data_IF_533776236344
#
_entry.id   IF_533776236344
#
_cell.length_a   1.000
_cell.length_b   1.000
_cell.length_c   1.000
_cell.angle_alpha   90.00
_cell.angle_beta   90.00
_cell.angle_gamma   90.00
#
_symmetry.space_group_name_H-M   'P 1'
#
loop_
_entity.id
_entity.type
_entity.pdbx_description
1 polymer ?
#
# COMPACT_ATOMS: atom_id res chain seq x y z
N UNK A 1 8.19 10.83 -27.18
CA UNK A 1 8.00 9.69 -26.12
C UNK A 1 7.57 10.58 -24.82
N UNK A 2 6.25 10.45 -24.54
CA UNK A 2 5.48 11.45 -23.40
C UNK A 2 5.14 9.86 -22.58
N UNK A 3 6.01 10.04 -21.48
CA UNK A 3 6.22 8.98 -20.23
C UNK A 3 4.52 8.97 -19.84
N UNK A 4 3.53 8.34 -20.46
CA UNK A 4 2.19 7.50 -19.59
C UNK A 4 2.50 7.64 -18.17
N UNK A 5 2.11 9.01 -17.93
CA UNK A 5 1.55 8.89 -15.93
C UNK A 5 0.59 8.18 -15.78
N UNK A 6 1.08 6.49 -15.45
CA UNK A 6 0.42 5.91 -15.01
C UNK A 6 -0.57 5.86 -13.48
N UNK A 7 -1.85 6.60 -13.55
CA UNK A 7 -2.36 7.44 -12.40
C UNK A 7 -3.09 6.27 -11.25
N UNK A 8 -2.68 4.88 -11.73
CA UNK A 8 -3.11 3.57 -10.82
C UNK A 8 -1.65 3.00 -10.44
N UNK A 9 -0.56 3.74 -11.30
CA UNK A 9 0.50 2.72 -10.59
C UNK A 9 1.22 2.76 -9.34
N UNK A 10 2.11 1.40 -9.09
CA UNK A 10 2.63 1.61 -7.60
C UNK A 10 3.41 1.85 -7.24
N UNK A 11 4.42 2.63 -8.76
CA UNK A 11 6.22 3.35 -8.84
C UNK A 11 5.31 4.62 -8.14
N UNK A 12 6.25 4.73 -7.52
CA UNK A 12 6.32 6.78 -6.85
C UNK A 12 7.39 7.46 -7.04
N UNK A 13 7.11 8.73 -8.04
CA UNK A 13 8.26 9.10 -8.44
C UNK A 13 8.48 9.91 -7.26
N UNK A 14 10.12 10.18 -7.12
CA UNK A 14 10.63 11.39 -5.99
C UNK A 14 10.55 11.98 -6.01
N UNK A 15 9.74 13.01 -7.06
CA UNK A 15 9.20 14.32 -6.56
C UNK A 15 7.73 14.53 -5.81
N UNK A 16 6.94 13.48 -5.74
CA UNK A 16 5.38 13.18 -5.31
C UNK A 16 6.09 12.52 -4.29
N UNK A 17 6.84 12.17 -3.43
CA UNK A 17 7.09 11.20 -2.36
C UNK A 17 7.06 12.52 -1.06
N UNK A 18 7.79 13.79 -1.85
CA UNK A 18 7.92 14.91 -0.58
C UNK A 18 6.52 15.26 -0.19
N UNK A 19 5.35 15.77 -1.22
CA UNK A 19 4.41 16.10 -1.41
C UNK A 19 3.42 15.49 -0.64
N UNK A 20 3.63 13.66 -0.83
CA UNK A 20 2.39 12.91 -0.29
C UNK A 20 3.15 12.88 1.20
N UNK A 21 4.41 13.27 1.58
CA UNK A 21 4.59 13.13 2.83
C UNK A 21 4.01 14.41 4.11
N UNK A 22 4.04 15.52 3.46
CA UNK A 22 3.26 16.73 3.89
C UNK A 22 1.67 16.55 3.85
N UNK A 23 0.99 15.54 3.65
CA UNK A 23 -0.30 15.37 2.89
C UNK A 23 -0.89 14.06 4.36
N UNK A 24 0.17 13.29 4.69
CA UNK A 24 0.19 12.07 5.56
C UNK A 24 -0.59 12.74 7.18
N UNK A 25 -1.60 12.20 7.76
CA UNK A 25 -2.01 12.23 9.04
C UNK A 25 -0.62 11.45 9.94
N UNK A 26 -0.70 12.30 11.07
CA UNK A 26 1.06 12.30 11.96
C UNK A 26 0.35 11.30 13.47
N UNK A 27 -0.91 11.62 13.83
CA UNK A 27 -1.77 10.52 14.90
C UNK A 27 -2.69 10.60 14.32
N UNK A 28 -2.99 9.11 15.23
CA UNK A 28 -4.37 8.40 15.08
C UNK A 28 -5.54 9.02 15.16
N UNK A 29 -5.75 10.54 15.81
CA UNK A 29 -6.86 11.22 15.91
C UNK A 29 -7.02 12.07 14.59
N UNK A 30 -6.18 12.40 13.85
CA UNK A 30 -6.33 12.62 12.45
C UNK A 30 -6.85 11.44 10.80
N UNK A 31 -5.91 10.45 11.30
CA UNK A 31 -6.32 8.75 10.68
C UNK A 31 -7.72 8.78 10.05
N UNK A 32 -7.61 8.81 9.11
CA UNK A 32 -9.47 8.44 8.65
C UNK A 32 -9.06 6.90 8.07
N UNK A 33 -10.20 6.30 8.31
CA UNK A 33 -10.20 4.81 8.06
C UNK A 33 -10.06 3.74 8.91
N UNK A 34 -10.30 2.58 8.48
CA UNK A 34 -9.24 1.33 9.33
C UNK A 34 -9.72 1.55 10.95
N UNK A 35 -11.28 1.75 11.11
CA UNK A 35 -11.52 2.44 12.35
C UNK A 35 -10.87 0.99 13.46
N UNK A 36 -11.31 -0.36 13.02
CA UNK A 36 -10.78 -1.53 14.24
C UNK A 36 -9.70 -1.54 14.32
N UNK A 37 -8.27 -1.29 13.05
CA UNK A 37 -7.68 -1.16 13.60
C UNK A 37 -6.66 0.20 14.69
N UNK A 38 -7.42 1.29 14.19
CA UNK A 38 -7.10 2.37 14.79
C UNK A 38 -7.63 2.02 16.48
N UNK A 39 -8.83 1.76 16.60
CA UNK A 39 -9.47 1.28 17.73
C UNK A 39 -8.08 0.62 18.71
N UNK A 40 -7.73 -0.56 18.14
CA UNK A 40 -6.86 -1.67 18.59
C UNK A 40 -5.54 -1.02 19.09
N UNK A 41 -5.12 -0.36 17.93
CA UNK A 41 -3.71 0.12 18.25
C UNK A 41 -3.82 1.12 19.43
N UNK A 42 -4.73 2.14 19.30
CA UNK A 42 -5.06 3.10 20.39
C UNK A 42 -4.62 2.12 22.04
N UNK A 43 -5.32 1.26 22.05
CA UNK A 43 -5.23 0.23 23.39
C UNK A 43 -3.71 -0.46 23.69
N UNK A 44 -3.55 -0.69 22.19
CA UNK A 44 -1.84 -1.85 22.74
C UNK A 44 -1.04 -0.41 22.69
N UNK A 45 -0.96 0.99 22.08
CA UNK A 45 0.17 2.25 22.37
C UNK A 45 -0.13 2.61 23.93
N UNK A 46 -1.60 2.39 24.08
CA UNK A 46 -1.53 3.00 25.84
C UNK A 46 -1.04 2.08 26.77
N UNK A 47 -1.24 1.06 26.59
CA UNK A 47 -0.64 -0.40 27.45
C UNK A 47 0.54 -0.38 27.60
N UNK A 48 1.41 -0.13 26.55
CA UNK A 48 3.04 -0.16 26.56
C UNK A 48 3.44 1.23 27.31
N UNK A 49 2.88 1.73 26.76
CA UNK A 49 3.38 3.60 27.34
C UNK A 49 3.28 3.37 28.82
N UNK A 50 1.70 2.94 29.26
CA UNK A 50 1.79 2.48 30.99
C UNK A 50 2.84 1.45 31.74
N UNK A 51 2.97 0.46 30.66
CA UNK A 51 4.12 -0.37 31.71
C UNK A 51 5.70 0.10 31.00
N UNK A 52 5.82 1.38 30.41
CA UNK A 52 7.45 1.35 29.85
C UNK A 52 7.60 0.84 28.96
N UNK A 53 7.14 -0.09 28.28
CA UNK A 53 7.49 -1.04 27.23
C UNK A 53 7.64 -0.62 25.79
N UNK A 54 8.45 -0.86 25.39
CA UNK A 54 7.94 -0.93 23.65
C UNK A 54 6.83 -1.93 22.96
N UNK A 55 6.29 -1.13 22.15
CA UNK A 55 5.19 -1.73 21.70
C UNK A 55 5.60 -2.91 20.99
N UNK A 56 4.89 -4.36 21.10
CA UNK A 56 5.17 -5.45 20.28
C UNK A 56 5.25 -5.09 18.74
N UNK A 57 6.61 -5.99 17.99
CA UNK A 57 6.15 -5.85 16.23
C UNK A 57 4.71 -6.01 15.68
N UNK A 58 4.80 -5.07 14.73
CA UNK A 58 3.33 -5.02 14.11
C UNK A 58 3.71 -5.29 12.49
N UNK A 59 2.96 -6.20 11.83
CA UNK A 59 2.71 -6.52 10.93
C UNK A 59 1.61 -5.97 10.23
N UNK A 60 1.86 -5.26 9.04
CA UNK A 60 1.08 -4.45 8.44
C UNK A 60 0.80 -4.94 6.98
N UNK A 61 -0.32 -5.34 6.51
CA UNK A 61 -0.92 -6.05 5.22
C UNK A 61 -1.64 -5.76 4.58
N UNK A 62 -1.99 -5.72 3.10
CA UNK A 62 -2.96 -5.30 2.35
C UNK A 62 -2.54 -5.00 0.80
N UNK A 63 -3.72 -4.31 -0.02
CA UNK A 63 -2.71 -3.97 -1.25
C UNK A 63 -2.27 -2.74 -1.21
N UNK A 64 -1.58 -2.29 -2.02
CA UNK A 64 -0.63 -1.25 -2.44
C UNK A 64 -1.73 0.15 -2.24
N UNK A 65 -1.22 1.40 -1.61
CA UNK A 65 -1.35 2.31 -1.56
C UNK A 65 -2.84 3.04 -0.28
N UNK A 66 -2.87 1.90 0.56
CA UNK A 66 -4.20 1.99 1.97
C UNK A 66 -3.40 2.71 3.22
N UNK A 67 -1.82 3.21 3.43
CA UNK A 67 -1.32 3.99 3.96
C UNK A 67 -0.50 3.17 4.91
N UNK A 68 0.43 1.86 4.79
CA UNK A 68 1.17 1.18 5.69
C UNK A 68 1.99 2.03 6.51
N UNK A 69 2.82 2.43 5.24
CA UNK A 69 4.01 3.80 5.72
C UNK A 69 3.31 4.63 6.74
N UNK A 70 1.98 5.43 6.54
CA UNK A 70 1.87 6.10 7.33
C UNK A 70 1.20 6.10 8.68
N UNK A 71 0.66 4.67 8.24
CA UNK A 71 -0.03 3.52 9.61
C UNK A 71 1.60 3.50 10.82
N UNK A 72 2.78 3.03 10.15
CA UNK A 72 4.15 2.84 10.75
C UNK A 72 4.72 4.39 11.09
N UNK A 73 4.82 5.81 10.58
CA UNK A 73 4.56 6.75 11.22
C UNK A 73 3.93 7.03 12.44
N UNK A 74 2.77 7.34 12.07
CA UNK A 74 2.17 7.17 13.12
C UNK A 74 2.06 6.33 14.28
N UNK A 75 2.39 5.13 14.40
CA UNK A 75 3.14 4.52 14.99
C UNK A 75 4.42 4.97 16.43
N UNK A 76 4.91 5.29 15.35
CA UNK A 76 6.02 6.19 16.00
C UNK A 76 5.84 7.17 16.96
N UNK A 77 4.75 8.22 16.20
CA UNK A 77 4.13 9.64 16.42
C UNK A 77 3.57 9.35 18.40
N UNK A 78 2.83 8.73 17.61
CA UNK A 78 2.11 8.07 19.12
C UNK A 78 2.54 7.23 20.28
N UNK A 79 4.39 6.73 20.45
CA UNK A 79 4.61 6.13 20.93
C UNK A 79 5.71 7.06 21.12
N UNK A 80 6.31 8.50 21.13
CA UNK A 80 7.07 9.15 20.95
C UNK A 80 7.95 9.31 21.02
N UNK A 81 8.55 7.91 19.72
CA UNK A 81 9.70 7.30 19.87
C UNK A 81 10.17 7.87 18.23
N UNK A 82 11.43 7.89 17.86
CA UNK A 82 11.99 7.70 16.55
C UNK A 82 11.74 6.82 15.15
N UNK A 83 11.40 6.83 14.09
CA UNK A 83 11.26 5.76 13.60
C UNK A 83 12.60 5.94 12.50
N UNK A 84 13.06 4.82 11.68
CA UNK A 84 14.01 4.52 10.52
C UNK A 84 13.21 3.68 9.40
N UNK A 85 13.27 4.07 8.19
CA UNK A 85 12.63 3.23 6.96
C UNK A 85 13.79 2.58 6.39
N UNK A 86 13.60 1.71 5.99
CA UNK A 86 14.01 0.59 4.81
C UNK A 86 12.95 0.07 4.35
N UNK A 87 13.26 -1.24 3.12
CA UNK A 87 12.49 -1.89 2.14
C UNK A 87 13.22 -3.33 2.54
N UNK A 88 12.24 -4.22 2.16
CA UNK A 88 12.99 -5.33 1.98
C UNK A 88 14.16 -5.72 0.80
N UNK A 89 13.69 -5.17 -0.51
CA UNK A 89 14.81 -4.96 -1.61
C UNK A 89 16.30 -3.88 -0.95
N UNK A 90 15.66 -3.58 -0.14
CA UNK A 90 17.28 -2.83 0.20
C UNK A 90 18.26 -3.43 1.21
N UNK A 91 17.80 -4.43 1.95
CA UNK A 91 18.35 -4.94 3.02
C UNK A 91 18.66 -6.42 1.88
N UNK A 92 20.30 -5.76 0.79
CA UNK A 92 21.16 -7.49 0.84
C UNK A 92 21.91 -8.32 1.39
N UNK A 93 22.52 -7.50 2.44
CA UNK A 93 23.13 -8.41 3.01
C UNK A 93 23.00 -8.40 4.63
N UNK A 94 23.65 -9.35 5.60
CA UNK A 94 23.33 -9.22 7.09
C UNK A 94 23.91 -7.87 7.75
N UNK A 95 25.17 -7.24 6.99
CA UNK A 95 26.15 -6.03 7.01
C UNK A 95 24.67 -4.47 7.01
N UNK A 96 23.80 -4.94 6.17
CA UNK A 96 22.96 -4.03 5.97
C UNK A 96 21.86 -3.38 6.94
N UNK A 97 21.20 -5.08 7.51
CA UNK A 97 20.96 -4.73 8.36
C UNK A 97 21.15 -4.93 9.70
N UNK A 98 22.66 -5.03 10.07
CA UNK A 98 23.12 -4.83 11.38
C UNK A 98 23.46 -3.68 11.07
N UNK A 99 23.78 -2.67 10.75
CA UNK A 99 23.88 -1.29 10.29
C UNK A 99 22.67 -0.31 10.80
N UNK A 100 21.58 -0.63 10.40
CA UNK A 100 20.17 -0.38 10.50
C UNK A 100 20.16 -0.61 12.17
N UNK A 101 20.22 -1.57 12.93
CA UNK A 101 19.34 -2.29 13.87
C UNK A 101 20.32 -1.64 14.88
N UNK A 102 21.67 -1.70 14.72
CA UNK A 102 22.66 -0.97 15.64
C UNK A 102 22.37 0.64 15.55
N UNK A 103 22.13 1.32 15.00
CA UNK A 103 21.18 2.50 14.87
C UNK A 103 20.51 3.03 15.32
N UNK A 104 19.45 1.93 15.67
CA UNK A 104 18.20 2.49 16.65
C UNK A 104 18.67 3.11 18.25
N UNK A 105 17.73 3.60 18.58
CA UNK A 105 17.33 4.10 19.63
C UNK A 105 16.59 3.53 20.73
N UNK A 106 16.55 3.45 22.12
CA UNK A 106 15.67 2.72 22.44
C UNK A 106 14.51 3.48 22.72
N UNK A 107 13.43 2.50 22.28
CA UNK A 107 12.08 2.57 21.68
C UNK A 107 11.88 2.75 20.32
N UNK A 108 13.23 2.75 19.45
CA UNK A 108 12.74 3.51 17.97
C UNK A 108 12.16 2.52 17.37
N UNK A 109 11.03 2.85 16.37
CA UNK A 109 10.42 1.96 15.20
C UNK A 109 11.34 2.14 13.95
N UNK A 110 11.58 0.64 13.26
CA UNK A 110 11.89 0.03 12.67
C UNK A 110 11.11 -0.28 11.67
N UNK A 111 10.56 0.51 10.56
CA UNK A 111 9.85 -0.06 9.23
C UNK A 111 10.48 -0.14 8.26
N UNK A 112 9.92 -1.65 7.57
CA UNK A 112 10.63 -2.42 6.84
C UNK A 112 9.94 -2.12 5.49
N UNK A 113 9.47 -1.93 4.53
CA UNK A 113 8.37 -2.02 3.48
C UNK A 113 8.66 -3.03 2.75
N UNK A 114 7.88 -3.73 2.04
CA UNK A 114 8.14 -4.72 1.15
C UNK A 114 8.62 -6.44 1.80
N UNK A 115 8.94 -6.43 3.47
CA UNK A 115 9.48 -7.19 4.20
C UNK A 115 9.42 -8.74 3.46
N UNK A 116 8.50 -9.30 2.76
CA UNK A 116 8.50 -10.66 2.19
C UNK A 116 9.28 -10.25 1.06
N UNK A 117 10.30 -9.79 0.65
CA UNK A 117 11.38 -10.01 -0.27
C UNK A 117 12.75 -9.62 0.58
N UNK A 118 12.85 -9.66 1.97
CA UNK A 118 14.08 -10.29 2.64
C UNK A 118 14.34 -11.57 1.99
N UNK A 119 15.89 -11.70 1.70
CA UNK A 119 16.38 -13.34 1.87
C UNK A 119 16.40 -13.79 3.31
N UNK A 120 16.16 -15.24 3.45
CA UNK A 120 15.88 -16.44 4.54
C UNK A 120 16.98 -16.18 5.19
N UNK A 121 18.55 -15.82 4.42
CA UNK A 121 19.49 -16.04 5.47
C UNK A 121 19.46 -14.09 6.38
N UNK A 122 19.09 -13.39 5.80
CA UNK A 122 18.61 -12.07 6.45
C UNK A 122 17.82 -11.98 7.66
N UNK A 123 16.38 -13.05 6.53
CA UNK A 123 15.27 -13.29 8.14
C UNK A 123 15.79 -14.25 9.41
N UNK A 124 16.50 -15.21 8.78
CA UNK A 124 17.07 -15.61 10.45
C UNK A 124 17.72 -14.45 11.53
N UNK A 125 18.40 -13.80 10.83
CA UNK A 125 19.58 -12.61 11.61
C UNK A 125 18.28 -11.93 12.64
N UNK A 126 17.24 -11.60 11.52
CA UNK A 126 15.87 -10.52 12.35
C UNK A 126 15.14 -11.14 13.23
N UNK A 127 14.94 -12.41 13.23
CA UNK A 127 14.49 -13.48 14.36
C UNK A 127 15.24 -12.92 15.60
N UNK A 128 16.34 -13.34 15.87
CA UNK A 128 16.97 -13.11 17.47
C UNK A 128 16.76 -11.02 17.72
N UNK A 129 17.02 -10.54 16.51
CA UNK A 129 16.51 -9.33 17.14
C UNK A 129 15.11 -9.32 17.75
N UNK A 130 13.92 -9.76 16.47
CA UNK A 130 12.80 -9.24 17.24
C UNK A 130 12.45 -10.12 18.41
N UNK A 131 12.95 -10.97 19.21
CA UNK A 131 12.72 -11.78 20.15
C UNK A 131 13.54 -11.43 21.32
N UNK A 132 14.95 -11.69 21.07
CA UNK A 132 15.90 -10.83 22.14
C UNK A 132 16.88 -9.82 22.20
N UNK A 133 16.66 -9.14 21.65
CA UNK A 133 17.28 -7.44 21.13
C UNK A 133 18.53 -8.08 21.11
N UNK A 134 19.05 -9.20 19.96
CA UNK A 134 21.24 -9.19 19.84
C UNK A 134 20.61 -9.51 18.71
N UNK A 135 22.11 -9.39 18.12
CA UNK A 135 22.50 -10.14 16.73
C UNK A 135 23.60 -10.85 16.97
N UNK A 136 23.78 -11.70 16.27
CA UNK A 136 25.24 -12.80 15.92
C UNK A 136 25.35 -12.11 14.55
N UNK A 137 26.78 -11.26 14.25
CA UNK A 137 27.94 -11.61 13.53
C UNK A 137 28.51 -12.29 13.34
N UNK A 138 28.62 -13.17 11.92
CA UNK A 138 30.26 -13.51 12.02
C UNK A 138 31.30 -12.60 11.15
N UNK A 139 32.54 -12.02 12.19
CA UNK A 139 33.55 -11.68 11.64
C UNK A 139 35.02 -13.07 11.30
N UNK A 140 35.36 -12.47 9.86
CA UNK A 140 36.48 -13.18 9.52
C UNK A 140 36.22 -14.04 8.28
N UNK A 141 37.24 -14.79 7.71
CA UNK A 141 36.69 -15.96 6.50
C UNK A 141 36.85 -17.19 7.07
N UNK A 142 36.65 -18.48 6.68
CA UNK A 142 37.51 -19.67 7.02
C UNK A 142 37.24 -20.16 8.44
N UNK A 143 38.78 -20.95 8.89
CA UNK A 143 38.38 -21.44 10.31
C UNK A 143 38.42 -20.45 11.28
N UNK A 144 39.37 -18.89 10.63
CA UNK A 144 39.25 -17.84 11.86
C UNK A 144 38.11 -16.95 11.92
N UNK A 145 36.81 -17.44 11.82
CA UNK A 145 35.72 -17.06 11.71
C UNK A 145 34.96 -16.98 12.78
N UNK A 146 34.99 -15.87 13.85
CA UNK A 146 34.30 -15.66 15.00
C UNK A 146 33.23 -14.80 14.58
N UNK A 147 32.05 -15.38 15.38
CA UNK A 147 30.98 -14.63 16.02
C UNK A 147 30.80 -14.25 17.49
N UNK A 148 30.73 -13.13 17.05
CA UNK A 148 30.50 -11.50 17.89
C UNK A 148 28.43 -11.66 18.26
N UNK A 149 28.40 -11.64 19.55
CA UNK A 149 27.11 -11.27 19.64
C UNK A 149 26.93 -9.89 20.08
N UNK A 150 26.06 -8.76 19.20
CA UNK A 150 25.79 -7.48 19.57
C UNK A 150 24.93 -7.40 20.46
N UNK A 151 24.17 -6.56 21.49
CA UNK A 151 23.36 -6.10 22.36
C UNK A 151 22.36 -4.99 21.42
N UNK A 152 21.57 -5.37 21.39
CA UNK A 152 20.44 -4.37 20.53
C UNK A 152 19.72 -3.46 21.48
N UNK A 153 19.02 -2.20 21.70
CA UNK A 153 18.59 -1.75 22.62
C UNK A 153 17.14 -1.92 21.90
N UNK A 154 15.93 -2.15 22.69
CA UNK A 154 15.01 -2.93 22.46
C UNK A 154 14.02 -1.71 21.62
N UNK A 155 13.30 -2.31 20.64
CA UNK A 155 12.84 -1.30 19.23
C UNK A 155 11.61 -2.31 18.58
N UNK A 156 10.89 -1.46 18.00
CA UNK A 156 9.14 -2.28 17.36
C UNK A 156 9.87 -2.46 16.17
N UNK A 157 9.79 -3.62 15.66
CA UNK A 157 9.42 -4.36 13.97
C UNK A 157 8.55 -3.93 13.59
N UNK A 158 7.89 -2.83 12.50
CA UNK A 158 7.01 -2.50 11.54
C UNK A 158 7.19 -2.95 10.42
N UNK A 159 6.47 -4.23 10.14
CA UNK A 159 6.43 -4.61 8.87
C UNK A 159 5.57 -4.71 7.74
N UNK A 160 5.75 -4.18 6.88
CA UNK A 160 4.48 -4.02 5.73
C UNK A 160 4.75 -5.01 4.54
N UNK A 161 3.68 -5.28 3.82
CA UNK A 161 3.75 -6.32 2.99
C UNK A 161 2.25 -6.23 2.37
N UNK A 162 2.15 -6.28 1.26
CA UNK A 162 1.17 -6.36 0.08
C UNK A 162 0.74 -7.88 0.28
N UNK A 163 1.68 -8.92 0.42
CA UNK A 163 1.32 -10.07 0.55
C UNK A 163 1.68 -11.05 1.81
N UNK A 164 0.65 -11.21 3.06
CA UNK A 164 0.90 -11.79 4.38
C UNK A 164 1.34 -13.19 4.03
N UNK A 165 0.54 -14.00 2.98
CA UNK A 165 1.18 -15.32 2.35
C UNK A 165 2.27 -15.56 1.90
N UNK A 166 3.33 -14.81 1.71
CA UNK A 166 4.82 -14.78 0.89
C UNK A 166 5.46 -14.84 2.34
N UNK A 167 5.27 -14.17 3.56
CA UNK A 167 6.05 -14.25 4.33
C UNK A 167 6.10 -15.43 5.14
N UNK A 168 7.10 -16.28 5.50
CA UNK A 168 7.62 -17.77 5.73
C UNK A 168 6.83 -17.82 7.34
N UNK A 169 5.91 -18.86 7.66
CA UNK A 169 5.59 -19.03 9.32
C UNK A 169 6.33 -18.14 10.38
N UNK A 170 7.90 -18.81 10.57
CA UNK A 170 8.49 -18.35 11.68
C UNK A 170 8.68 -16.82 12.12
N UNK A 171 8.97 -15.91 10.58
CA UNK A 171 8.65 -14.84 10.68
C UNK A 171 7.56 -14.08 10.71
N UNK A 172 6.52 -14.28 10.11
CA UNK A 172 4.70 -13.89 10.64
C UNK A 172 4.51 -14.44 11.63
N UNK A 173 4.55 -15.80 12.41
CA UNK A 173 4.65 -15.25 13.87
C UNK A 173 5.21 -14.90 14.96
N UNK A 174 6.33 -14.11 14.64
CA UNK A 174 7.21 -13.15 15.80
C UNK A 174 6.20 -11.97 15.84
N UNK A 175 5.35 -11.61 15.09
CA UNK A 175 4.67 -10.51 14.89
C UNK A 175 3.78 -10.56 15.93
N UNK A 176 3.36 -9.63 17.03
CA UNK A 176 2.08 -9.84 18.08
C UNK A 176 1.11 -9.01 17.32
N UNK A 177 1.27 -8.01 16.58
CA UNK A 177 -0.18 -6.63 15.92
C UNK A 177 0.10 -7.72 15.00
N UNK A 178 -1.16 -7.85 14.18
CA UNK A 178 -1.54 -8.12 13.05
C UNK A 178 -2.38 -6.94 12.56
N UNK A 179 -2.27 -6.15 11.29
CA UNK A 179 -3.36 -4.86 11.15
C UNK A 179 -3.69 -5.62 9.26
N UNK A 180 -4.73 -5.88 9.19
CA UNK A 180 -5.15 -6.02 7.98
C UNK A 180 -5.83 -4.83 7.44
N UNK A 181 -4.49 -3.88 6.30
CA UNK A 181 -5.72 -2.67 5.83
C UNK A 181 -6.69 -3.23 4.71
N UNK A 182 -7.95 -2.47 4.81
CA UNK A 182 -8.98 -2.73 4.21
C UNK A 182 -9.03 -2.05 3.09
N UNK A 183 -9.80 -1.79 2.16
CA UNK A 183 -10.06 -0.49 1.06
C UNK A 183 -11.16 0.23 1.37
N UNK A 184 -10.72 1.40 0.94
CA UNK A 184 -11.34 2.47 2.05
C UNK A 184 -12.84 2.41 1.02
N UNK A 185 -14.08 2.96 1.96
CA UNK A 185 -15.40 3.63 2.00
C UNK A 185 -15.25 5.03 0.93
N UNK A 186 -16.17 4.90 -0.42
CA UNK A 186 -16.44 6.36 -0.52
C UNK A 186 -16.70 7.49 0.43
N UNK A 187 -17.27 7.21 1.29
CA UNK A 187 -17.28 8.57 1.96
C UNK A 187 -16.03 8.65 2.93
N UNK A 188 -15.31 7.51 3.37
CA UNK A 188 -13.92 7.98 4.00
C UNK A 188 -12.87 8.34 3.05
N UNK A 189 -12.96 7.84 1.49
CA UNK A 189 -12.23 9.01 0.63
C UNK A 189 -12.33 10.22 0.78
N UNK A 190 -14.16 10.22 0.19
CA UNK A 190 -14.47 12.11 0.90
C UNK A 190 -13.86 12.55 1.66
N UNK A 191 -13.73 12.51 2.39
CA UNK A 191 -13.56 13.25 3.65
C UNK A 191 -11.88 13.17 3.67
N UNK A 192 -11.19 12.63 3.16
CA UNK A 192 -9.78 12.36 3.05
C UNK A 192 -9.33 13.67 1.58
N UNK A 193 -10.34 13.40 0.70
CA UNK A 193 -9.85 14.19 -0.54
C UNK A 193 -10.71 15.89 0.27
N UNK A 194 -11.36 15.95 0.82
CA UNK A 194 -11.50 17.08 1.38
C UNK A 194 -10.83 17.90 2.52
N UNK A 195 -9.58 16.90 3.42
CA UNK A 195 -9.17 17.58 4.00
C UNK A 195 -7.52 17.63 3.23
N UNK A 196 -7.60 17.22 2.00
CA UNK A 196 -6.55 17.27 1.40
C UNK A 196 -6.54 18.38 0.72
N UNK A 197 -7.97 18.95 0.03
CA UNK A 197 -8.31 19.90 -0.86
C UNK A 197 -8.24 21.32 0.33
N UNK A 198 -7.80 21.31 1.77
CA UNK A 198 -7.46 22.18 2.50
C UNK A 198 -6.17 22.31 2.54
N UNK A 199 -5.44 21.48 2.78
CA UNK A 199 -3.95 21.28 2.54
C UNK A 199 -3.76 22.32 0.75
N UNK A 200 -3.93 21.86 -0.04
CA UNK A 200 -3.86 22.51 -1.26
C UNK A 200 -4.33 23.78 -1.03
N UNK A 201 -5.36 24.30 -0.43
CA UNK A 201 -5.70 25.55 -0.40
C UNK A 201 -6.85 25.82 -1.56
N UNK A 202 -7.43 24.92 -2.14
CA UNK A 202 -7.98 24.59 -3.33
C UNK A 202 -9.99 23.91 -2.95
N UNK A 203 -10.48 25.09 -3.53
CA UNK A 203 -11.90 25.00 -2.79
C UNK A 203 -12.59 23.69 -3.91
N UNK A 204 -13.25 22.74 -3.49
CA UNK A 204 -13.86 22.10 -3.76
C UNK A 204 -15.04 21.36 -3.22
N UNK A 205 -16.61 21.22 -3.80
CA UNK A 205 -17.65 21.25 -4.00
C UNK A 205 -17.62 19.22 -3.18
N UNK A 206 -18.87 19.40 -2.74
CA UNK A 206 -19.55 18.13 -1.86
C UNK A 206 -19.22 16.68 -3.16
N UNK A 207 -20.49 17.31 -4.15
CA UNK A 207 -20.46 16.70 -5.71
C UNK A 207 -19.06 16.22 -6.51
N UNK A 208 -18.12 17.17 -6.45
CA UNK A 208 -16.60 17.13 -7.02
C UNK A 208 -16.01 15.96 -5.64
N UNK A 209 -15.77 16.11 -4.81
CA UNK A 209 -15.32 15.26 -3.72
C UNK A 209 -15.66 14.06 -3.53
N UNK A 210 -16.86 13.94 -4.02
CA UNK A 210 -17.37 12.28 -4.16
C UNK A 210 -17.45 11.67 -5.49
N UNK A 211 -17.32 12.88 -6.40
CA UNK A 211 -17.00 11.86 -8.24
C UNK A 211 -15.47 11.85 -8.00
N UNK A 212 -14.35 12.40 -7.36
CA UNK A 212 -13.15 11.79 -7.24
C UNK A 212 -13.13 10.53 -6.56
N UNK A 213 -13.91 10.73 -5.16
CA UNK A 213 -13.55 9.28 -4.25
C UNK A 213 -14.40 7.86 -4.73
N UNK A 214 -15.58 8.49 -5.96
CA UNK A 214 -16.04 7.20 -6.50
C UNK A 214 -15.06 6.47 -7.50
N UNK A 215 -14.55 7.45 -8.01
CA UNK A 215 -13.16 7.25 -9.10
C UNK A 215 -11.92 6.46 -8.46
N UNK A 216 -11.67 6.40 -7.01
CA UNK A 216 -10.54 6.25 -5.95
C UNK A 216 -9.99 4.97 -6.27
N UNK A 217 -10.93 3.77 -6.67
CA UNK A 217 -10.29 2.50 -6.44
C UNK A 217 -10.19 2.15 -4.88
N UNK A 218 -10.90 2.74 -3.80
CA UNK A 218 -11.21 2.75 -2.28
C UNK A 218 -9.26 2.74 -1.98
N UNK A 219 -8.72 3.76 -2.56
CA UNK A 219 -7.52 3.86 -2.20
C UNK A 219 -7.00 5.02 -2.21
N UNK A 220 -6.54 5.58 -0.86
CA UNK A 220 -6.06 7.09 -0.47
C UNK A 220 -4.97 8.25 -1.45
N UNK A 221 -4.03 7.05 -2.06
CA UNK A 221 -3.20 7.42 -2.48
C UNK A 221 -3.42 7.94 -4.22
N UNK A 222 -4.47 6.55 -4.28
CA UNK A 222 -5.19 7.18 -5.80
C UNK A 222 -6.16 8.73 -5.75
N UNK A 223 -6.73 8.83 -4.63
CA UNK A 223 -7.60 9.94 -4.05
C UNK A 223 -6.87 11.84 -4.33
N UNK A 224 -5.81 11.20 -3.55
CA UNK A 224 -4.77 12.59 -3.78
C UNK A 224 -4.01 12.52 -5.34
N UNK A 225 -3.66 11.30 -5.82
CA UNK A 225 -3.27 11.69 -7.00
C UNK A 225 -3.90 12.31 -7.78
N UNK A 226 -5.70 11.60 -7.63
CA UNK A 226 -6.75 12.44 -8.81
C UNK A 226 -7.06 13.60 -8.82
N UNK A 227 -7.15 14.09 -6.63
CA UNK A 227 -7.40 15.49 -6.55
C UNK A 227 -6.02 16.28 -7.32
N UNK A 228 -4.98 15.91 -6.95
CA UNK A 228 -3.69 16.97 -7.60
C UNK A 228 -3.95 17.24 -8.96
N UNK A 229 -4.54 15.85 -9.74
CA UNK A 229 -4.59 16.48 -11.05
C UNK A 229 -5.98 17.58 -11.35
N UNK A 230 -7.10 17.20 -10.81
CA UNK A 230 -8.33 17.45 -11.19
C UNK A 230 -7.74 19.36 -10.92
N UNK A 231 -6.76 19.33 -9.72
CA UNK A 231 -6.83 20.70 -9.39
C UNK A 231 -5.67 21.52 -10.34
N UNK A 232 -4.62 20.52 -10.76
CA UNK A 232 -4.16 21.45 -12.37
C UNK A 232 -5.12 21.94 -13.29
N UNK A 233 -6.28 21.25 -13.80
CA UNK A 233 -7.29 21.29 -14.54
C UNK A 233 -8.17 22.85 -14.30
N UNK A 234 -8.10 22.49 -12.49
CA UNK A 234 -9.06 23.74 -12.35
C UNK A 234 -8.18 25.28 -11.94
N UNK A 235 -7.21 25.13 -12.12
CA UNK A 235 -6.16 25.81 -12.35
C UNK A 235 -5.85 26.87 -13.27
N UNK A 236 -6.04 25.70 -14.60
CA UNK A 236 -5.72 26.54 -15.47
C UNK A 236 -7.41 27.15 -16.43
N UNK A 237 -8.73 26.23 -16.36
CA UNK A 237 -9.65 26.23 -16.70
C UNK A 237 -11.01 27.13 -16.17
N UNK A 238 -10.78 27.03 -14.59
CA UNK A 238 -12.07 27.78 -13.23
C UNK A 238 -11.41 28.43 -12.11
N UNK A 239 -10.36 29.08 -12.38
CA UNK A 239 -9.73 29.99 -11.35
C UNK A 239 -9.80 29.34 -10.30
N UNK A 240 -9.33 27.43 -10.07
CA UNK A 240 -8.93 27.16 -8.42
C UNK A 240 -9.95 26.60 -8.37
N UNK A 241 -10.67 26.81 -8.57
CA UNK A 241 -12.35 26.23 -8.50
C UNK A 241 -12.40 24.68 -8.92
N UNK A 242 -12.89 23.19 -8.19
CA UNK A 242 -13.26 22.38 -8.34
C UNK A 242 -14.69 22.29 -8.38
N UNK A 243 -15.25 22.76 -9.34
CA UNK A 243 -16.36 22.13 -9.73
C UNK A 243 -16.50 20.82 -10.58
N UNK A 244 -18.13 20.08 -10.22
CA UNK A 244 -18.55 18.90 -10.86
C UNK A 244 -18.32 18.46 -12.09
N UNK A 245 -18.31 19.31 -12.90
CA UNK A 245 -18.35 19.94 -14.43
C UNK A 245 -16.94 19.25 -14.98
N UNK A 246 -16.20 20.16 -13.95
CA UNK A 246 -14.93 19.81 -14.25
C UNK A 246 -14.12 18.99 -13.98
N UNK A 247 -14.04 18.35 -12.69
CA UNK A 247 -13.86 17.19 -12.50
C UNK A 247 -14.44 15.65 -12.92
N UNK A 248 -15.93 15.65 -12.87
CA UNK A 248 -16.24 14.60 -14.62
C UNK A 248 -15.39 14.92 -15.36
N UNK A 249 -14.93 16.19 -16.56
CA UNK A 249 -14.12 16.29 -17.97
C UNK A 249 -12.79 15.68 -17.44
N UNK A 250 -12.22 16.07 -16.07
CA UNK A 250 -11.00 16.16 -15.50
C UNK A 250 -10.57 14.48 -15.53
N UNK A 251 -11.12 14.18 -14.67
CA UNK A 251 -11.36 12.14 -14.67
C UNK A 251 -11.34 11.59 -16.11
N UNK A 252 -12.66 12.16 -16.80
CA UNK A 252 -12.41 11.17 -18.21
C UNK A 252 -11.60 11.65 -19.32
N UNK A 253 -10.72 12.70 -19.21
CA UNK A 253 -9.30 13.23 -19.79
C UNK A 253 -8.49 12.44 -19.07
N UNK A 254 -8.49 12.01 -18.23
CA UNK A 254 -7.55 11.16 -17.57
C UNK A 254 -7.94 9.78 -17.89
N UNK A 255 -8.69 8.70 -18.41
CA UNK A 255 -8.80 7.73 -18.66
C UNK A 255 -9.14 7.04 -17.29
N UNK A 256 -10.33 7.50 -16.10
CA UNK A 256 -10.20 6.94 -15.50
C UNK A 256 -11.95 6.84 -15.13
N UNK A 257 -12.41 5.50 -15.54
CA UNK A 257 -14.50 5.71 -16.08
C UNK A 257 -14.96 5.54 -14.36
N UNK A 258 -16.09 5.97 -14.43
CA UNK A 258 -17.01 6.09 -13.15
C UNK A 258 -16.92 4.68 -12.10
N UNK A 259 -16.46 3.56 -12.42
CA UNK A 259 -15.76 3.02 -11.68
C UNK A 259 -14.53 2.66 -10.99
N UNK A 260 -13.55 4.23 -11.45
CA UNK A 260 -12.27 4.04 -11.25
C UNK A 260 -11.53 2.76 -12.06
N UNK A 261 -12.18 2.74 -12.70
CA UNK A 261 -11.27 1.59 -14.42
C UNK A 261 -10.14 2.31 -14.83
N UNK A 262 -8.73 1.97 -15.11
CA UNK A 262 -7.98 2.52 -16.11
C UNK A 262 -8.32 1.54 -17.39
N UNK A 263 -7.27 2.00 -18.19
CA UNK A 263 -6.97 1.51 -19.87
C UNK A 263 -6.61 -0.53 -19.52
N UNK A 264 -5.52 -0.54 -18.40
CA UNK A 264 -5.09 -1.44 -17.92
C UNK A 264 -5.94 -2.88 -17.49
N UNK A 265 -6.86 -1.59 -16.52
CA UNK A 265 -8.08 -2.93 -16.09
C UNK A 265 -9.11 -3.19 -17.36
N UNK A 266 -9.28 -2.25 -18.26
CA UNK A 266 -9.85 -2.91 -19.41
C UNK A 266 -9.41 -3.81 -20.54
N UNK A 267 -7.78 -3.61 -20.20
CA UNK A 267 -7.47 -4.63 -21.16
C UNK A 267 -7.42 -5.89 -20.31
N UNK A 268 -6.98 -6.05 -19.06
CA UNK A 268 -7.19 -7.61 -18.44
C UNK A 268 -8.84 -7.53 -18.77
N UNK A 269 -9.61 -7.11 -18.78
CA UNK A 269 -11.15 -7.62 -18.93
C UNK A 269 -11.63 -7.72 -20.35
N UNK A 270 -10.76 -7.65 -21.34
CA UNK A 270 -11.01 -7.39 -22.64
C UNK A 270 -10.22 -8.99 -23.11
N UNK A 271 -8.44 -8.93 -22.24
CA UNK A 271 -8.30 -10.26 -22.50
C UNK A 271 -9.10 -11.44 -22.11
N UNK A 272 -9.75 -11.28 -21.09
CA UNK A 272 -10.35 -12.47 -20.29
C UNK A 272 -11.91 -12.59 -21.31
N UNK A 273 -12.15 -11.72 -21.85
CA UNK A 273 -13.78 -11.29 -22.40
C UNK A 273 -13.67 -12.08 -23.85
N UNK A 274 -12.80 -11.22 -25.17
CA UNK A 274 -12.50 -11.48 -26.19
C UNK A 274 -11.45 -12.25 -26.45
N UNK A 275 -10.38 -12.18 -25.53
CA UNK A 275 -9.11 -12.83 -26.48
C UNK A 275 -9.77 -14.79 -26.09
N UNK A 276 -9.92 -14.68 -25.13
CA UNK A 276 -10.30 -16.17 -24.07
C UNK A 276 -11.39 -16.73 -23.67
N UNK A 277 -12.43 -16.06 -24.35
CA UNK A 277 -14.02 -16.08 -24.30
C UNK A 277 -14.38 -16.23 -23.24
N UNK A 278 -14.18 -15.99 -22.28
CA UNK A 278 -14.40 -16.16 -20.98
C UNK A 278 -14.22 -17.06 -20.09
N UNK A 279 -13.43 -18.06 -20.78
CA UNK A 279 -12.52 -19.02 -19.85
C UNK A 279 -11.78 -18.38 -19.20
N UNK A 280 -11.53 -19.54 -17.71
CA UNK A 280 -10.43 -19.32 -17.00
C UNK A 280 -9.27 -19.14 -17.43
N UNK A 281 -8.23 -17.72 -17.05
CA UNK A 281 -7.02 -17.90 -17.53
C UNK A 281 -5.68 -18.02 -16.58
N UNK A 282 -4.87 -18.01 -16.52
CA UNK A 282 -3.66 -17.95 -15.67
C UNK A 282 -3.11 -16.50 -15.61
N UNK A 283 -2.81 -16.35 -14.39
CA UNK A 283 -2.00 -14.93 -14.44
C UNK A 283 -0.82 -14.43 -15.26
N UNK A 284 0.04 -15.35 -15.63
CA UNK A 284 1.33 -15.48 -16.51
C UNK A 284 0.62 -15.08 -17.58
N UNK A 285 -0.42 -15.78 -18.40
CA UNK A 285 -1.04 -15.99 -19.70
C UNK A 285 -1.62 -14.13 -19.73
N UNK A 286 -2.50 -14.07 -18.93
CA UNK A 286 -2.77 -12.35 -18.73
C UNK A 286 -1.81 -11.44 -18.97
N UNK A 287 -1.13 -11.48 -17.76
CA UNK A 287 0.29 -10.41 -17.80
C UNK A 287 1.11 -10.41 -19.51
N UNK A 288 1.65 -11.63 -20.04
CA UNK A 288 1.93 -11.53 -21.26
C UNK A 288 0.98 -11.36 -22.51
N UNK A 289 0.09 -11.35 -22.80
CA UNK A 289 -0.99 -11.24 -23.47
C UNK A 289 -1.69 -9.62 -23.49
N UNK A 290 -1.27 -8.70 -22.34
CA UNK A 290 -1.37 -7.11 -22.32
C UNK A 290 -0.28 -6.64 -22.30
N UNK A 291 0.99 -6.84 -21.82
CA UNK A 291 2.50 -6.64 -21.85
C UNK A 291 2.73 -5.96 -20.32
N UNK A 292 2.31 -6.74 -19.40
CA UNK A 292 2.16 -5.53 -18.38
C UNK A 292 3.00 -7.27 -17.50
N UNK A 293 3.21 -6.85 -16.18
CA UNK A 293 4.36 -7.46 -14.73
C UNK A 293 3.11 -8.52 -14.57
N UNK A 294 3.27 -9.76 -13.83
CA UNK A 294 2.44 -10.43 -13.67
C UNK A 294 2.63 -10.04 -11.92
N UNK A 295 3.33 -9.04 -11.34
CA UNK A 295 3.47 -9.11 -10.03
C UNK A 295 2.52 -7.90 -9.46
N UNK A 296 2.39 -6.75 -11.16
CA UNK A 296 1.52 -5.48 -10.92
C UNK A 296 0.54 -5.89 -11.17
N UNK A 297 -0.21 -6.85 -12.26
CA UNK A 297 -1.51 -7.27 -12.28
C UNK A 297 -1.77 -7.82 -11.17
N UNK A 298 -1.50 -8.70 -10.08
CA UNK A 298 -1.72 -9.45 -8.76
C UNK A 298 -1.82 -8.32 -7.74
N UNK A 299 -1.16 -7.64 -7.29
CA UNK A 299 -0.68 -6.84 -6.70
C UNK A 299 -1.64 -5.17 -6.65
N UNK A 300 -1.58 -4.80 -7.85
CA UNK A 300 -2.27 -3.50 -8.23
C UNK A 300 -3.57 -3.69 -8.55
N UNK A 301 -3.93 -3.95 -9.63
CA UNK A 301 -5.14 -4.49 -10.86
C UNK A 301 -6.21 -5.40 -9.74
N UNK A 302 -5.76 -6.71 -9.84
CA UNK A 302 -6.79 -7.68 -9.78
C UNK A 302 -7.26 -7.50 -8.11
N UNK A 303 -6.92 -6.99 -6.92
CA UNK A 303 -7.59 -6.80 -5.27
C UNK A 303 -8.75 -6.07 -5.88
N UNK A 304 -7.96 -4.83 -6.76
CA UNK A 304 -10.26 -4.14 -6.54
C UNK A 304 -11.24 -4.75 -7.48
N UNK A 305 -10.39 -5.45 -8.38
CA UNK A 305 -11.19 -5.54 -9.67
C UNK A 305 -11.84 -7.19 -9.32
N UNK A 306 -10.83 -7.72 -8.48
CA UNK A 306 -11.65 -9.08 -7.62
C UNK A 306 -12.96 -8.57 -6.08
N UNK A 307 -12.71 -7.38 -5.53
CA UNK A 307 -13.35 -6.56 -4.76
C UNK A 307 -15.02 -6.28 -5.03
N UNK A 308 -14.54 -5.84 -6.16
CA UNK A 308 -15.47 -5.24 -6.95
C UNK A 308 -16.36 -6.11 -8.35
N UNK A 309 -15.89 -6.85 -7.81
CA UNK A 309 -16.94 -8.10 -8.86
C UNK A 309 -16.76 -8.33 -9.73
N UNK A 310 -15.37 -7.77 -10.91
CA UNK A 310 -15.44 -7.86 -12.25
C UNK A 310 -14.74 -9.36 -12.74
N UNK A 311 -13.78 -9.61 -11.60
CA UNK A 311 -13.13 -10.81 -11.99
C UNK A 311 -13.16 -11.76 -10.58
N UNK A 312 -13.11 -13.29 -10.73
CA UNK A 312 -13.10 -13.93 -9.97
C UNK A 312 -11.80 -14.93 -9.82
N UNK A 313 -11.46 -15.32 -8.79
CA UNK A 313 -10.09 -16.63 -9.01
C UNK A 313 -10.80 -17.72 -8.87
N UNK A 314 -10.42 -18.75 -9.59
CA UNK A 314 -10.82 -19.91 -9.81
C UNK A 314 -9.20 -20.73 -9.73
N UNK A 315 -9.67 -22.83 -9.49
CA UNK A 315 -8.53 -23.05 -9.78
C UNK A 315 -7.79 -22.88 -10.83
N UNK A 316 -8.39 -22.64 -12.24
CA UNK A 316 -7.66 -22.85 -13.49
C UNK A 316 -6.97 -21.56 -13.56
N UNK A 317 -7.20 -20.41 -12.89
CA UNK A 317 -6.94 -19.34 -13.33
C UNK A 317 -7.48 -18.19 -12.68
N UNK A 318 -8.07 -16.96 -13.60
CA UNK A 318 -8.83 -15.65 -13.27
C UNK A 318 -10.17 -15.70 -14.39
N UNK A 319 -11.54 -15.43 -14.11
CA UNK A 319 -12.58 -15.64 -15.19
C UNK A 319 -13.02 -14.01 -14.63
N UNK A 320 -14.02 -13.47 -16.10
CA UNK A 320 -14.64 -12.18 -16.22
C UNK A 320 -15.80 -12.62 -15.13
N UNK A 321 -16.69 -11.79 -14.76
CA UNK A 321 -17.56 -12.19 -13.99
C UNK A 321 -19.04 -11.49 -15.25
N UNK A 322 -20.15 -11.58 -14.79
CA UNK A 322 -21.36 -10.96 -15.24
C UNK A 322 -21.14 -9.92 -15.09
N UNK A 323 -20.54 -9.15 -14.33
CA UNK A 323 -20.64 -7.73 -14.31
C UNK A 323 -19.51 -6.93 -15.23
N UNK A 324 -18.25 -7.44 -15.53
CA UNK A 324 -17.50 -7.44 -16.55
C UNK A 324 -18.09 -7.04 -18.04
N UNK A 325 -18.56 -7.81 -18.37
CA UNK A 325 -19.00 -8.43 -19.79
C UNK A 325 -20.38 -7.25 -19.77
N UNK A 326 -21.04 -6.81 -18.62
CA UNK A 326 -22.01 -5.24 -18.95
C UNK A 326 -21.66 -4.06 -18.44
N UNK A 327 -19.98 -3.99 -17.83
CA UNK A 327 -19.49 -3.05 -17.88
C UNK A 327 -18.85 -2.70 -19.58
N UNK A 328 -18.26 -3.69 -20.01
CA UNK A 328 -17.98 -3.20 -21.31
C UNK A 328 -19.02 -3.48 -22.79
N UNK A 329 -20.30 -3.77 -22.22
CA UNK A 329 -21.59 -3.23 -23.33
C UNK A 329 -20.91 -5.07 -23.91
N UNK A 330 -20.61 -5.89 -23.43
CA UNK A 330 -20.43 -6.82 -23.77
C UNK A 330 -21.94 -8.20 -23.86
N UNK A 331 -22.37 -8.86 -24.35
CA UNK A 331 -23.68 -9.42 -23.86
C UNK A 331 -23.00 -11.03 -23.05
N UNK A 332 -23.41 -11.10 -22.39
CA UNK A 332 -22.89 -12.51 -21.49
C UNK A 332 -23.57 -13.52 -21.80
N UNK A 333 -23.03 -14.35 -22.34
CA UNK A 333 -23.28 -15.76 -22.45
C UNK A 333 -23.25 -16.65 -21.64
N UNK A 334 -24.40 -17.56 -21.01
CA UNK A 334 -24.42 -18.50 -19.73
C UNK A 334 -24.07 -19.36 -20.69
N UNK A 335 -23.28 -20.34 -20.26
CA UNK A 335 -22.95 -21.55 -21.06
C UNK A 335 -23.75 -22.84 -20.04
#
# INVERSE_FOLDING_TARGET
>A
EIMEDRMVSASQNFGEEREEQSLRPKFLSQYIGQEQIKSNLKIFIEAAKLRGEVLDHCLLYGPPGLGKTTLATIIANEMEVGIKYTSGPAIEKSGDLAAILTSLEPGDVLFIDEIHRISRSIEEILYSAMEDFYLDIVIGKGEESRSIRIELPPFTLVGATTRAGALTAPLRDRFGVHCRLEFYTISELQNIIERTSDIFECDIDEQSSYEIAMRSRGTPRIANRLLKRVRDFAQVKNDGVIAKELAVESLDLLQVDAKGLDNIDYKILECLIKRYEGRAVGLETIAVTIGEESITIEDVYEPYLVKEGFIERTPRGRRATSKAYQHLGIAYKVE
#
